data_IF_988090025293
#
_entry.id   IF_988090025293
#
_cell.length_a   1.000
_cell.length_b   1.000
_cell.length_c   1.000
_cell.angle_alpha   90.00
_cell.angle_beta   90.00
_cell.angle_gamma   90.00
#
_symmetry.space_group_name_H-M   'P 1'
#
loop_
_entity.id
_entity.type
_entity.pdbx_description
1 polymer ?
#
# COMPACT_ATOMS: atom_id res chain seq x y z
N UNK A 1 -11.78 25.00 4.72
CA UNK A 1 -13.39 24.31 4.26
C UNK A 1 -13.48 23.13 4.86
N UNK A 2 -14.71 22.85 5.30
CA UNK A 2 -14.77 21.61 6.27
C UNK A 2 -15.27 20.15 5.26
N UNK A 3 -14.23 19.33 5.50
CA UNK A 3 -15.09 17.53 5.65
C UNK A 3 -16.34 17.29 5.99
N UNK A 4 -16.96 16.45 5.47
CA UNK A 4 -18.75 16.63 5.30
C UNK A 4 -18.48 14.76 6.31
N UNK A 5 -19.35 15.00 7.00
CA UNK A 5 -19.70 13.62 7.76
C UNK A 5 -20.05 13.05 6.48
N UNK A 6 -20.15 11.17 6.35
CA UNK A 6 -20.78 10.32 5.55
C UNK A 6 -20.74 9.41 6.15
N UNK A 7 -21.51 7.74 5.60
CA UNK A 7 -21.17 6.77 6.18
C UNK A 7 -21.36 6.27 4.29
N UNK A 8 -20.97 4.86 4.59
CA UNK A 8 -20.86 4.25 3.84
C UNK A 8 -21.27 2.64 4.27
N UNK A 9 -22.19 2.19 3.23
CA UNK A 9 -22.80 0.45 3.43
C UNK A 9 -22.21 -0.70 2.50
N UNK A 10 -21.92 -1.48 3.00
CA UNK A 10 -21.94 -2.97 2.08
C UNK A 10 -22.61 -2.47 0.74
N UNK A 11 -24.40 -2.49 1.18
CA UNK A 11 -25.18 -2.57 0.29
C UNK A 11 -25.14 -1.55 -0.63
N UNK A 12 -24.41 -0.61 -0.52
CA UNK A 12 -24.26 0.30 -1.75
C UNK A 12 -23.19 0.81 -2.22
N UNK A 13 -21.95 -0.30 -1.65
CA UNK A 13 -20.79 0.27 -2.45
C UNK A 13 -19.88 -1.22 -3.13
N UNK A 14 -19.96 -1.28 -4.48
CA UNK A 14 -19.50 -2.70 -4.77
C UNK A 14 -17.96 -2.83 -5.19
N UNK A 15 -17.23 -3.77 -5.35
CA UNK A 15 -15.67 -3.89 -5.66
C UNK A 15 -16.05 -3.70 -7.05
N UNK A 16 -14.56 -3.01 -7.63
CA UNK A 16 -14.83 -2.56 -8.98
C UNK A 16 -13.23 -3.10 -9.22
N UNK A 17 -12.94 -3.67 -10.36
CA UNK A 17 -11.79 -4.30 -10.55
C UNK A 17 -10.84 -3.10 -11.78
N UNK A 18 -11.35 -1.92 -11.18
CA UNK A 18 -10.55 -1.03 -11.43
C UNK A 18 -9.26 0.35 -10.77
N UNK A 19 -8.65 -0.59 -10.16
CA UNK A 19 -7.73 -0.03 -9.29
C UNK A 19 -6.17 0.05 -9.72
N UNK A 20 -5.19 0.17 -9.43
CA UNK A 20 -3.63 0.09 -9.07
C UNK A 20 -3.50 -1.51 -9.76
N UNK A 21 -3.88 -2.43 -9.38
CA UNK A 21 -3.84 -3.56 -9.45
C UNK A 21 -4.87 -4.48 -10.08
N UNK A 22 -4.21 -5.24 -11.34
CA UNK A 22 -5.27 -5.99 -12.28
C UNK A 22 -5.54 -7.53 -11.51
N UNK A 23 -4.78 -7.96 -10.55
CA UNK A 23 -5.43 -9.25 -9.69
C UNK A 23 -6.54 -8.79 -8.17
N UNK A 24 -6.53 -7.11 -8.22
CA UNK A 24 -7.63 -6.67 -6.92
C UNK A 24 -8.97 -6.54 -7.74
N UNK A 25 -9.53 -6.69 -6.85
CA UNK A 25 -10.87 -5.71 -6.91
C UNK A 25 -10.85 -4.39 -5.69
N UNK A 26 -11.72 -3.25 -5.82
CA UNK A 26 -11.47 -2.64 -5.03
C UNK A 26 -12.61 -2.05 -4.67
N UNK A 27 -13.22 -1.62 -3.56
CA UNK A 27 -14.65 -0.75 -2.67
C UNK A 27 -14.30 0.19 -1.93
N UNK A 28 -14.51 1.58 -2.74
CA UNK A 28 -14.19 3.07 -2.23
C UNK A 28 -15.19 3.29 -1.22
N UNK A 29 -14.33 3.47 0.38
CA UNK A 29 -15.08 3.50 1.08
C UNK A 29 -15.46 5.53 1.17
N UNK A 30 -15.60 5.88 0.46
CA UNK A 30 -15.93 7.39 0.06
C UNK A 30 -15.02 8.46 1.38
N UNK A 31 -14.18 7.97 1.60
CA UNK A 31 -12.93 9.00 2.60
C UNK A 31 -11.85 9.49 1.70
N UNK A 32 -11.91 9.50 0.68
CA UNK A 32 -11.61 10.92 -0.47
C UNK A 32 -12.22 11.66 -0.27
N UNK A 33 -13.50 11.78 -0.76
CA UNK A 33 -14.10 12.90 -1.30
C UNK A 33 -14.90 13.06 0.16
N UNK A 34 -14.79 12.85 1.29
CA UNK A 34 -15.80 13.19 2.75
C UNK A 34 -14.16 14.04 3.03
N UNK A 35 -12.66 13.70 2.85
CA UNK A 35 -11.96 14.45 3.49
C UNK A 35 -11.10 15.15 2.46
N UNK A 36 -11.97 15.69 1.39
CA UNK A 36 -11.01 16.21 0.49
C UNK A 36 -9.69 16.68 0.06
N UNK A 37 -9.09 14.53 -0.10
CA UNK A 37 -8.22 14.33 -0.80
C UNK A 37 -7.23 14.18 0.42
N UNK A 38 -7.42 14.64 1.71
CA UNK A 38 -6.40 14.00 2.66
C UNK A 38 -6.13 12.58 2.87
N UNK A 39 -7.38 11.94 2.72
CA UNK A 39 -7.04 10.37 2.83
C UNK A 39 -7.53 9.60 1.94
N UNK A 40 -7.78 8.36 1.28
CA UNK A 40 -8.24 7.28 0.82
C UNK A 40 -8.06 6.05 1.58
N UNK A 41 -9.11 5.43 1.32
CA UNK A 41 -9.57 4.21 1.88
C UNK A 41 -10.28 3.43 1.23
N UNK A 42 -10.11 1.70 1.00
CA UNK A 42 -10.74 1.27 0.58
C UNK A 42 -10.45 -0.68 1.10
N UNK A 43 -11.52 -1.06 0.48
CA UNK A 43 -11.14 -2.59 1.24
C UNK A 43 -10.91 -3.28 0.09
N UNK A 44 -9.63 -4.14 -0.60
CA UNK A 44 -9.36 -4.40 -1.28
C UNK A 44 -8.97 -5.92 -1.50
N UNK A 45 -10.03 -6.81 -2.54
CA UNK A 45 -10.15 -8.22 -2.50
C UNK A 45 -9.36 -8.93 -3.55
N UNK A 46 -8.94 -10.57 -3.24
CA UNK A 46 -7.94 -11.23 -4.66
C UNK A 46 -9.26 -11.17 -5.22
N UNK A 47 -8.89 -10.81 -6.87
CA UNK A 47 -9.86 -11.11 -7.68
C UNK A 47 -9.76 -12.72 -8.43
N UNK A 48 -11.01 -13.17 -8.67
CA UNK A 48 -10.80 -14.66 -8.80
C UNK A 48 -10.25 -14.50 -10.36
N UNK A 49 -9.30 -15.67 -9.98
CA UNK A 49 -8.40 -16.39 -11.69
C UNK A 49 -7.34 -15.42 -11.75
N UNK A 50 -7.26 -14.38 -10.98
CA UNK A 50 -5.86 -13.37 -11.19
C UNK A 50 -4.77 -13.57 -9.76
N UNK A 51 -3.45 -13.73 -10.22
CA UNK A 51 -2.26 -14.00 -9.04
C UNK A 51 -1.36 -12.56 -9.27
N UNK A 52 -1.09 -12.29 -8.21
CA UNK A 52 -0.10 -10.76 -8.18
C UNK A 52 1.56 -11.44 -9.30
N UNK A 53 1.77 -10.06 -9.94
CA UNK A 53 2.69 -10.42 -10.95
C UNK A 53 4.35 -10.12 -10.39
N UNK A 54 4.32 -9.75 -9.45
CA UNK A 54 5.44 -9.41 -8.51
C UNK A 54 6.07 -8.55 -9.02
N UNK A 55 5.96 -7.31 -9.38
CA UNK A 55 6.58 -6.32 -10.03
C UNK A 55 6.95 -5.16 -8.71
N UNK A 56 8.35 -5.37 -8.26
CA UNK A 56 8.29 -4.29 -7.39
C UNK A 56 8.12 -2.51 -7.95
N UNK A 57 7.98 -1.89 -6.90
CA UNK A 57 7.40 -0.58 -6.85
C UNK A 57 7.58 -0.12 -5.46
N UNK A 58 7.36 0.92 -5.86
CA UNK A 58 7.39 2.16 -4.38
C UNK A 58 5.50 3.03 -4.27
N UNK A 59 5.23 3.87 -3.34
CA UNK A 59 4.91 4.56 -3.67
C UNK A 59 5.37 5.98 -2.69
N UNK A 60 4.43 7.06 -3.47
CA UNK A 60 5.35 8.50 -2.74
C UNK A 60 4.14 8.92 -2.34
N UNK A 61 3.88 8.37 -1.16
CA UNK A 61 2.65 9.14 0.00
C UNK A 61 3.81 9.20 1.07
N UNK A 62 2.44 9.87 1.89
CA UNK A 62 2.93 10.05 3.32
C UNK A 62 2.66 9.58 4.30
N UNK A 63 1.62 8.68 4.15
CA UNK A 63 1.48 7.23 5.37
C UNK A 63 0.94 6.34 4.37
N UNK A 64 0.93 4.87 4.76
CA UNK A 64 0.31 4.39 4.00
C UNK A 64 0.15 2.64 4.96
N UNK A 65 -0.64 2.27 5.65
CA UNK A 65 -1.09 1.26 6.27
C UNK A 65 -2.18 0.10 5.89
N UNK A 66 -2.17 -1.57 6.06
CA UNK A 66 -3.12 -2.06 5.98
C UNK A 66 -3.90 -2.64 6.90
N UNK A 67 -4.52 -3.11 7.32
CA UNK A 67 -5.00 -4.16 8.28
C UNK A 67 -5.71 -5.37 7.14
N UNK A 68 -5.72 -6.63 7.82
CA UNK A 68 -5.60 -7.63 6.66
C UNK A 68 -7.27 -7.84 7.10
N UNK A 69 -8.39 -8.29 6.58
CA UNK A 69 -9.27 -8.33 7.13
C UNK A 69 -9.79 -9.91 6.93
N UNK A 70 -9.48 -10.56 5.82
CA UNK A 70 -9.71 -12.50 5.13
C UNK A 70 -8.40 -12.78 4.78
N UNK A 71 -7.87 -13.75 5.10
CA UNK A 71 -7.22 -14.83 4.38
C UNK A 71 -5.61 -14.23 4.52
N UNK A 72 -5.08 -14.32 3.41
CA UNK A 72 -3.42 -14.07 3.62
C UNK A 72 -2.91 -13.40 2.26
N UNK A 73 -1.29 -13.32 2.67
CA UNK A 73 -0.99 -12.21 1.47
C UNK A 73 0.66 -12.34 1.77
N UNK A 74 1.46 -12.80 1.05
CA UNK A 74 2.88 -12.59 0.72
C UNK A 74 3.76 -11.47 0.15
N UNK A 75 4.25 -10.59 1.05
CA UNK A 75 5.10 -9.47 0.45
C UNK A 75 6.32 -9.40 0.87
N UNK A 76 7.13 -8.94 0.41
CA UNK A 76 8.70 -8.64 0.00
C UNK A 76 8.68 -7.11 0.16
N UNK A 77 9.76 -7.08 1.37
CA UNK A 77 10.04 -5.61 1.18
C UNK A 77 11.62 -5.65 0.77
N UNK A 78 12.24 -4.47 0.57
CA UNK A 78 13.59 -4.08 0.47
C UNK A 78 14.34 -4.17 2.29
N UNK A 79 15.15 -4.67 2.05
CA UNK A 79 15.96 -4.69 3.87
C UNK A 79 15.33 -6.07 4.52
N UNK A 80 14.23 -6.32 4.48
CA UNK A 80 13.50 -7.04 4.99
C UNK A 80 13.16 -8.66 4.97
N UNK A 81 13.43 -8.87 3.20
CA UNK A 81 12.70 -10.02 2.82
C UNK A 81 11.08 -10.47 2.60
N UNK A 82 10.89 -11.49 3.33
CA UNK A 82 9.24 -11.49 2.51
C UNK A 82 8.57 -11.94 4.25
N UNK A 83 7.44 -11.32 4.08
CA UNK A 83 6.80 -11.52 4.98
C UNK A 83 5.14 -11.71 4.99
N UNK A 84 4.58 -12.59 6.14
CA UNK A 84 3.49 -13.28 5.54
C UNK A 84 2.22 -12.67 6.32
N UNK A 85 1.18 -11.81 5.95
CA UNK A 85 0.51 -11.65 6.54
C UNK A 85 -1.45 -11.99 6.70
N UNK A 86 -1.75 -12.29 7.38
CA UNK A 86 -2.59 -12.95 7.93
C UNK A 86 -3.70 -12.02 8.65
N UNK A 87 -5.46 -12.52 8.56
CA UNK A 87 -6.55 -12.05 8.90
C UNK A 87 -5.91 -11.62 10.98
N UNK A 88 -6.06 -9.98 10.51
CA UNK A 88 -5.73 -9.50 12.22
C UNK A 88 -3.83 -8.74 12.08
N UNK A 89 -3.17 -9.13 11.32
CA UNK A 89 -2.28 -8.37 10.82
C UNK A 89 -2.41 -6.79 10.65
N UNK A 90 -1.78 -5.79 10.65
CA UNK A 90 -1.44 -4.47 10.40
C UNK A 90 -0.44 -4.12 10.65
N UNK A 91 -0.14 -3.57 8.79
CA UNK A 91 1.65 -3.24 8.42
C UNK A 91 1.44 -2.10 8.49
N UNK A 92 2.30 -1.14 8.82
CA UNK A 92 2.88 0.18 8.15
C UNK A 92 3.93 -0.22 6.88
N UNK A 93 3.37 0.46 5.48
CA UNK A 93 4.68 0.66 4.34
C UNK A 93 5.06 1.80 4.96
N UNK A 94 6.79 2.31 5.02
CA UNK A 94 6.92 3.46 4.91
C UNK A 94 7.43 4.32 3.48
N UNK A 95 7.01 5.77 3.31
CA UNK A 95 6.87 6.07 2.12
C UNK A 95 8.52 5.61 1.28
N UNK A 96 8.00 5.50 -0.13
CA UNK A 96 9.07 5.09 -0.55
C UNK A 96 9.54 4.16 -1.04
N UNK A 97 9.26 2.98 0.56
CA UNK A 97 9.71 1.26 0.46
C UNK A 97 9.49 0.29 -0.98
N UNK A 98 11.11 0.12 -1.41
CA UNK A 98 10.50 -1.12 -2.10
C UNK A 98 9.90 -2.19 -2.05
N UNK A 99 9.14 -2.69 -2.46
CA UNK A 99 7.90 -3.80 -2.64
C UNK A 99 7.62 -4.36 -3.30
N UNK A 100 6.92 -5.43 -2.67
CA UNK A 100 6.25 -6.36 -4.23
C UNK A 100 5.37 -7.42 -3.21
N UNK A 101 4.21 -8.07 -3.88
CA UNK A 101 3.47 -8.66 -3.51
C UNK A 101 4.20 -10.31 -4.58
N UNK A 102 4.03 -11.48 -3.29
CA UNK A 102 4.43 -12.53 -3.88
C UNK A 102 3.52 -13.19 -4.02
N UNK A 103 2.58 -13.75 -3.37
CA UNK A 103 1.62 -14.48 -3.40
C UNK A 103 -0.25 -14.10 -2.63
N UNK A 104 -1.58 -14.44 -2.43
CA UNK A 104 -2.48 -14.46 -1.65
C UNK A 104 -3.12 -15.60 -1.83
N UNK A 105 -4.04 -15.77 -0.65
CA UNK A 105 -5.03 -16.67 -0.41
C UNK A 105 -6.33 -15.80 -1.67
N UNK A 106 -7.34 -17.01 -1.64
CA UNK A 106 -8.35 -16.98 -3.20
C UNK A 106 -9.11 -15.48 -2.08
N UNK A 107 -8.90 -15.71 -0.73
CA UNK A 107 -10.15 -14.83 0.13
C UNK A 107 -9.68 -13.77 0.98
N UNK A 108 -8.85 -13.32 0.31
CA UNK A 108 -7.66 -12.12 0.84
C UNK A 108 -9.02 -11.17 0.93
N UNK A 109 -9.15 -10.70 2.42
CA UNK A 109 -9.27 -8.78 1.90
C UNK A 109 -8.98 -8.09 2.92
N UNK A 110 -8.12 -6.87 2.27
CA UNK A 110 -7.60 -6.20 3.06
C UNK A 110 -8.53 -4.47 3.50
N UNK A 111 -7.71 -3.50 4.23
CA UNK A 111 -8.87 -2.69 4.56
C UNK A 111 -7.33 -1.83 4.29
N UNK A 112 -6.92 -1.02 3.38
CA UNK A 112 -5.63 -0.13 3.19
C UNK A 112 -6.28 1.73 3.09
N UNK A 113 -5.39 2.14 3.62
CA UNK A 113 -5.31 3.42 4.03
C UNK A 113 -4.36 4.13 3.67
N UNK A 114 -4.42 5.18 2.74
CA UNK A 114 -3.41 6.18 2.09
C UNK A 114 -3.64 7.62 2.57
N UNK A 115 -2.52 8.27 2.84
CA UNK A 115 -2.40 9.87 2.60
C UNK A 115 -1.14 10.02 2.24
N UNK A 116 -1.40 11.25 1.38
CA UNK A 116 -2.52 11.78 0.70
C UNK A 116 -3.21 10.96 -0.27
N UNK A 117 -4.88 11.27 -0.47
CA UNK A 117 -5.33 10.43 -1.28
C UNK A 117 -4.81 10.12 -2.79
N UNK A 118 -4.38 11.36 -3.25
CA UNK A 118 -3.55 11.23 -4.66
C UNK A 118 -2.04 11.04 -4.43
N UNK A 119 -1.47 10.02 -5.20
CA UNK A 119 0.07 9.97 -5.13
C UNK A 119 0.33 8.91 -6.40
N UNK A 120 1.53 9.28 -5.80
CA UNK A 120 2.34 8.35 -7.62
C UNK A 120 3.13 6.77 -6.97
N UNK A 121 2.41 5.61 -7.77
CA UNK A 121 3.02 4.76 -7.56
C UNK A 121 4.18 4.69 -8.39
N UNK A 122 5.39 4.27 -8.68
CA UNK A 122 6.68 3.88 -9.50
C UNK A 122 7.15 2.19 -9.78
N UNK A 123 7.39 2.05 -10.68
CA UNK A 123 8.09 0.71 -11.25
C UNK A 123 9.38 1.09 -10.23
N UNK A 124 10.11 -0.17 -9.77
CA UNK A 124 11.29 0.18 -9.04
C UNK A 124 12.35 -1.49 -9.78
N UNK A 125 13.64 -1.33 -9.47
CA UNK A 125 13.98 -2.48 -9.45
C UNK A 125 14.39 -3.80 -8.35
N UNK A 126 14.29 -4.75 -9.07
CA UNK A 126 14.51 -5.58 -7.28
C UNK A 126 15.97 -4.85 -6.65
N UNK A 127 15.70 -4.53 -5.19
CA UNK A 127 16.84 -3.85 -4.64
C UNK A 127 18.10 -4.55 -4.33
N UNK A 128 18.29 -6.00 -4.93
CA UNK A 128 19.51 -6.47 -5.07
C UNK A 128 20.31 -6.44 -6.04
N UNK A 129 19.45 -5.80 -6.90
CA UNK A 129 20.53 -5.53 -8.20
C UNK A 129 21.34 -3.79 -7.87
N UNK A 130 22.63 -4.00 -8.45
CA UNK A 130 23.22 -2.41 -8.70
C UNK A 130 22.47 -1.51 -8.89
N UNK A 131 22.46 -0.44 -8.79
CA UNK A 131 22.35 1.16 -9.43
C UNK A 131 20.71 1.84 -9.30
N UNK A 132 20.09 0.86 -8.55
CA UNK A 132 18.47 1.38 -7.80
C UNK A 132 18.56 1.88 -5.65
N UNK A 133 20.00 2.01 -5.27
CA UNK A 133 20.51 2.30 -4.48
C UNK A 133 20.15 3.72 -4.17
N UNK A 134 19.39 4.48 -2.90
CA UNK A 134 18.99 5.42 -2.81
C UNK A 134 20.56 5.78 -2.34
N UNK A 135 21.09 7.19 -2.83
CA UNK A 135 22.06 8.01 -2.53
C UNK A 135 22.27 7.95 -0.66
N UNK A 136 23.69 7.35 -0.25
CA UNK A 136 23.84 7.42 1.24
C UNK A 136 23.68 8.77 1.40
N UNK A 137 22.79 9.01 2.65
CA UNK A 137 22.79 10.46 3.67
C UNK A 137 23.85 10.92 3.77
N UNK A 138 24.94 11.66 3.81
CA UNK A 138 26.16 11.75 4.29
C UNK A 138 25.38 12.42 5.52
N UNK A 139 25.97 11.94 6.60
CA UNK A 139 26.05 12.17 8.11
C UNK A 139 27.14 13.27 7.78
N UNK A 140 26.39 14.06 8.57
CA UNK A 140 27.17 15.86 8.33
C UNK A 140 27.86 15.63 9.63
N UNK A 141 29.15 15.39 9.31
CA UNK A 141 30.39 14.94 11.02
C UNK A 141 29.48 16.30 11.66
N UNK A 142 29.98 15.99 12.88
CA UNK A 142 29.45 17.28 13.73
C UNK A 142 31.40 17.68 14.29
N UNK A 143 31.57 18.79 13.67
CA UNK A 143 33.03 19.31 13.88
C UNK A 143 33.18 19.20 15.46
N UNK A 144 33.31 18.74 16.03
CA UNK A 144 34.06 19.20 17.75
C UNK A 144 35.06 19.94 17.57
N UNK A 145 34.65 21.25 17.88
CA UNK A 145 35.28 22.46 17.80
C UNK A 145 35.80 21.89 19.71
N UNK A 146 37.09 21.62 19.60
CA UNK A 146 38.09 22.16 21.06
C UNK A 146 37.84 23.47 21.22
#
# INVERSE_FOLDING_TARGET
MNSKFMVKHLKTSQFKARGLRTYFEYRDLGIKRASRGEVVAHVIRARPGKAPHGQWHRHDCKVQFVYVLKGSAVFEYEGIGRVKMKAGSCFYQPPGIRHREISHSKDLELLEIVAPAKFKTRDALDPRLRGDRPAARKSRGRRSRG
#
